data_IF_564523927009
#
_entry.id   IF_564523927009
#
_cell.length_a   1.000
_cell.length_b   1.000
_cell.length_c   1.000
_cell.angle_alpha   90.00
_cell.angle_beta   90.00
_cell.angle_gamma   90.00
#
_symmetry.space_group_name_H-M   'P 1'
#
loop_
_entity.id
_entity.type
_entity.pdbx_description
1 polymer ?
#
# COMPACT_ATOMS: atom_id res chain seq x y z
N UNK A 1 1.49 6.96 8.30
CA UNK A 1 2.23 5.72 8.80
C UNK A 1 3.51 6.54 9.33
N UNK A 2 4.18 7.47 9.41
CA UNK A 2 4.97 7.94 9.78
C UNK A 2 5.09 8.71 11.25
N UNK A 3 3.87 8.89 11.10
CA UNK A 3 3.78 9.23 12.92
C UNK A 3 3.06 8.58 13.96
N UNK A 4 3.04 7.10 13.59
CA UNK A 4 3.30 6.43 14.54
C UNK A 4 4.41 5.66 15.47
N UNK A 5 5.10 5.72 16.67
CA UNK A 5 5.82 5.10 16.94
C UNK A 5 5.74 3.36 16.61
N UNK A 6 7.21 2.60 16.10
CA UNK A 6 7.10 1.19 16.29
C UNK A 6 6.65 0.43 17.39
N UNK A 7 6.05 -0.65 17.44
CA UNK A 7 5.28 -1.19 18.75
C UNK A 7 5.38 -2.74 18.07
N UNK A 8 5.19 -3.42 18.65
CA UNK A 8 5.08 -4.99 18.25
C UNK A 8 3.61 -5.15 17.59
N UNK A 9 2.82 -3.88 17.68
CA UNK A 9 1.24 -4.03 17.30
C UNK A 9 1.33 -3.27 15.70
N UNK A 10 2.40 -1.82 15.73
CA UNK A 10 2.62 -0.77 14.53
C UNK A 10 3.94 -0.89 13.95
N UNK A 11 3.78 -1.62 12.47
CA UNK A 11 5.28 -1.42 11.87
C UNK A 11 5.52 0.38 11.28
N UNK A 12 6.17 1.10 11.70
CA UNK A 12 6.52 1.97 11.32
C UNK A 12 7.26 2.39 9.96
N UNK A 13 7.84 2.37 8.69
CA UNK A 13 7.67 2.32 7.54
C UNK A 13 10.05 3.35 8.26
N UNK A 14 11.11 2.69 7.47
CA UNK A 14 12.37 3.58 8.08
C UNK A 14 12.04 4.62 6.88
N UNK A 15 12.50 5.81 7.13
CA UNK A 15 11.88 7.26 6.11
C UNK A 15 13.53 7.07 5.40
N UNK A 16 14.40 6.39 5.91
CA UNK A 16 15.66 6.57 5.00
C UNK A 16 16.10 5.15 4.94
N UNK A 17 15.91 4.12 4.05
CA UNK A 17 16.50 3.06 4.29
C UNK A 17 17.98 2.77 4.02
N UNK A 18 19.00 2.97 4.66
CA UNK A 18 20.52 2.73 3.57
C UNK A 18 20.68 1.48 3.91
N UNK A 19 20.52 0.44 4.50
CA UNK A 19 20.97 -1.12 4.78
C UNK A 19 20.03 -2.09 3.26
N UNK A 20 20.77 -2.85 3.03
CA UNK A 20 20.03 -3.93 1.86
C UNK A 20 18.82 -4.14 2.50
N UNK A 21 18.63 -4.81 3.66
CA UNK A 21 17.53 -5.43 4.85
C UNK A 21 16.53 -4.19 4.65
N UNK A 22 16.64 -2.90 4.75
CA UNK A 22 15.70 -1.99 5.36
C UNK A 22 15.24 -1.47 4.13
N UNK A 23 15.93 -1.92 3.07
CA UNK A 23 15.40 -1.62 1.47
C UNK A 23 14.25 -2.56 0.98
N UNK A 24 14.33 -4.24 1.35
CA UNK A 24 13.65 -5.23 1.51
C UNK A 24 12.63 -5.07 2.18
N UNK A 25 12.55 -4.09 3.10
CA UNK A 25 12.13 -4.37 4.26
C UNK A 25 10.61 -3.06 3.47
N UNK A 26 11.16 -2.25 2.91
CA UNK A 26 10.96 -0.85 2.57
C UNK A 26 9.82 -1.55 1.13
N UNK A 27 10.22 -2.34 0.54
CA UNK A 27 9.42 -2.92 -0.52
C UNK A 27 8.45 -3.26 -0.27
N UNK A 28 8.98 -4.04 0.49
CA UNK A 28 7.78 -5.57 0.96
C UNK A 28 6.45 -4.58 1.79
N UNK A 29 6.74 -3.40 2.89
CA UNK A 29 5.73 -2.99 3.07
C UNK A 29 5.39 -2.08 2.27
N UNK A 30 5.86 -1.27 1.15
CA UNK A 30 5.24 -0.09 0.24
C UNK A 30 4.03 -1.32 -0.45
N UNK A 31 4.56 -2.49 -1.22
CA UNK A 31 3.43 -3.29 -1.89
C UNK A 31 2.68 -3.84 -0.90
N UNK A 32 2.28 -3.82 0.10
CA UNK A 32 1.03 -4.51 1.05
C UNK A 32 0.77 -3.59 1.68
N UNK A 33 1.17 -2.19 1.60
CA UNK A 33 -0.02 -0.99 2.02
C UNK A 33 -0.55 -0.75 0.72
N UNK A 34 -0.23 -0.27 -0.32
CA UNK A 34 -0.98 -0.85 -1.66
C UNK A 34 -1.77 -1.38 -2.05
N UNK A 35 -1.38 -2.39 -1.41
CA UNK A 35 -2.85 -3.44 -1.96
C UNK A 35 -3.89 -3.54 -0.92
N UNK A 36 -3.53 -3.07 0.28
CA UNK A 36 -4.67 -2.98 1.24
C UNK A 36 -5.18 -1.70 1.11
N UNK A 37 -4.82 -0.63 0.75
CA UNK A 37 -5.36 0.38 0.22
C UNK A 37 -6.27 0.51 -1.14
N UNK A 38 -5.78 -0.70 -1.90
CA UNK A 38 -6.86 -0.92 -3.27
C UNK A 38 -7.78 -1.37 -2.66
N UNK A 39 -7.40 -2.40 -1.89
CA UNK A 39 -8.33 -3.38 -1.05
C UNK A 39 -9.75 -2.71 -1.04
N UNK A 40 -9.54 -1.69 0.04
CA UNK A 40 -10.69 -0.47 0.73
C UNK A 40 -11.29 -0.16 -0.01
N UNK A 41 -10.61 0.46 -1.08
CA UNK A 41 -10.68 1.33 -2.34
C UNK A 41 -11.95 0.92 -3.18
N UNK A 42 -11.28 -0.73 -3.42
CA UNK A 42 -12.68 -1.47 -3.98
C UNK A 42 -13.81 -1.95 -3.03
N UNK A 43 -13.86 -1.72 -1.70
CA UNK A 43 -14.89 -2.38 -0.50
C UNK A 43 -15.55 -0.99 -0.41
N UNK A 44 -15.20 0.23 -0.89
CA UNK A 44 -15.88 1.36 -0.40
C UNK A 44 -16.80 1.79 -1.64
N UNK A 45 -16.00 1.39 -2.87
CA UNK A 45 -16.82 1.90 -3.92
C UNK A 45 -17.94 0.99 -4.49
N UNK A 46 -17.81 -0.85 -3.91
CA UNK A 46 -19.03 -2.03 -4.09
C UNK A 46 -19.80 -1.75 -2.96
N UNK A 47 -19.98 -0.76 -1.64
CA UNK A 47 -20.79 -0.95 -0.69
C UNK A 47 -20.37 -0.02 0.05
N UNK A 48 -21.36 1.55 -0.44
CA UNK A 48 -21.55 2.45 -0.23
C UNK A 48 -21.87 2.55 1.24
N UNK A 49 -22.13 1.45 2.36
CA UNK A 49 -22.35 1.78 3.45
C UNK A 49 -21.41 1.90 4.43
N UNK A 50 -20.25 1.68 3.55
CA UNK A 50 -19.13 1.60 4.33
C UNK A 50 -18.25 3.36 3.83
N UNK A 51 -18.92 3.78 2.63
CA UNK A 51 -18.23 4.95 2.10
C UNK A 51 -18.97 6.10 2.94
N UNK A 52 -18.32 7.58 2.96
CA UNK A 52 -18.78 8.81 4.13
C UNK A 52 -20.10 8.91 2.96
N UNK A 53 -20.25 8.68 1.56
CA UNK A 53 -21.50 9.78 0.90
C UNK A 53 -22.28 8.61 1.14
N UNK A 54 -22.53 7.05 1.64
CA UNK A 54 -23.65 6.26 1.67
C UNK A 54 -24.32 6.53 3.56
N UNK A 55 -23.32 7.73 3.94
CA UNK A 55 -23.56 8.02 5.30
C UNK A 55 -22.77 7.12 6.43
N UNK A 56 -22.70 7.66 7.54
CA UNK A 56 -21.11 7.14 8.41
C UNK A 56 -21.85 6.00 8.89
N UNK A 57 -21.08 5.18 9.33
CA UNK A 57 -22.05 3.75 10.07
C UNK A 57 -22.38 4.15 11.74
N UNK A 58 -23.47 4.26 11.95
CA UNK A 58 -23.98 5.04 13.34
C UNK A 58 -24.44 3.41 14.32
N UNK A 59 -23.15 2.87 13.83
CA UNK A 59 -23.15 1.42 15.27
C UNK A 59 -22.22 1.63 15.94
N UNK A 60 -22.41 0.71 16.92
CA UNK A 60 -21.27 0.11 17.71
C UNK A 60 -20.14 -0.33 17.16
N UNK A 61 -18.64 -0.36 17.82
CA UNK A 61 -17.75 -0.95 16.98
C UNK A 61 -17.56 -1.93 16.55
N UNK A 62 -18.23 -3.02 17.28
CA UNK A 62 -18.48 -4.79 17.97
C UNK A 62 -19.12 -4.56 15.97
N UNK A 63 -20.42 -4.05 15.84
CA UNK A 63 -21.59 -3.93 14.86
C UNK A 63 -20.97 -3.93 13.53
N UNK A 64 -19.83 -2.49 13.84
CA UNK A 64 -19.16 -1.81 12.36
C UNK A 64 -18.06 -3.03 11.95
N UNK A 65 -17.61 -3.46 12.58
CA UNK A 65 -16.38 -4.95 12.34
C UNK A 65 -17.47 -5.99 11.32
N UNK A 66 -18.24 -6.47 12.24
CA UNK A 66 -19.11 -7.46 11.58
C UNK A 66 -19.98 -6.87 9.86
N UNK A 67 -20.17 -5.99 10.04
CA UNK A 67 -20.80 -4.90 8.84
C UNK A 67 -19.52 -5.14 7.55
N UNK A 68 -18.42 -4.41 8.22
CA UNK A 68 -17.05 -4.80 7.52
C UNK A 68 -16.72 -6.04 6.95
N UNK A 69 -16.40 -6.72 7.39
CA UNK A 69 -16.15 -8.34 7.51
C UNK A 69 -17.46 -8.92 6.45
N UNK A 70 -19.03 -8.73 6.58
CA UNK A 70 -19.61 -8.96 5.84
C UNK A 70 -19.45 -8.81 4.52
N UNK A 71 -18.76 -7.35 4.45
CA UNK A 71 -18.88 -6.64 3.23
C UNK A 71 -17.53 -7.64 2.16
N UNK A 72 -16.76 -7.40 2.99
CA UNK A 72 -15.66 -8.24 2.37
C UNK A 72 -15.96 -9.73 2.16
N UNK A 73 -16.53 -10.86 2.77
CA UNK A 73 -16.85 -12.27 2.14
C UNK A 73 -18.12 -11.80 1.54
N UNK A 74 -18.86 -10.75 0.96
CA UNK A 74 -19.54 -10.76 -0.22
C UNK A 74 -18.56 -10.09 -1.25
N UNK A 75 -17.71 -9.60 -1.12
CA UNK A 75 -16.76 -8.99 -2.30
C UNK A 75 -16.11 -10.07 -2.65
N UNK A 76 -15.76 -10.86 -2.02
CA UNK A 76 -15.18 -12.36 -2.43
C UNK A 76 -15.84 -13.24 -3.26
N UNK A 77 -17.28 -13.18 -2.80
CA UNK A 77 -18.14 -14.46 -3.52
C UNK A 77 -18.51 -13.67 -4.80
N UNK A 78 -18.57 -12.35 -4.98
CA UNK A 78 -19.09 -11.18 -5.96
C UNK A 78 -17.52 -11.66 -6.98
N UNK A 79 -16.23 -11.47 -6.59
CA UNK A 79 -15.43 -11.59 -7.60
C UNK A 79 -15.16 -12.93 -7.94
N UNK A 80 -15.41 -14.09 -7.52
CA UNK A 80 -15.63 -15.69 -7.84
C UNK A 80 -16.65 -15.76 -8.68
N UNK A 81 -17.90 -14.64 -8.48
CA UNK A 81 -19.03 -14.94 -9.24
C UNK A 81 -18.42 -14.07 -11.19
N UNK A 82 -17.50 -13.06 -10.95
CA UNK A 82 -17.17 -12.54 -12.30
C UNK A 82 -18.09 -10.95 -12.39
N UNK A 83 -18.64 -10.65 -10.99
CA UNK A 83 -19.62 -9.39 -11.06
C UNK A 83 -18.65 -8.30 -10.62
N UNK A 84 -18.85 -7.69 -11.75
CA UNK A 84 -18.07 -6.45 -11.99
C UNK A 84 -18.33 -5.43 -10.89
N UNK A 85 -17.13 -4.53 -10.57
CA UNK A 85 -17.61 -3.34 -9.31
C UNK A 85 -17.64 -2.10 -10.59
N UNK A 86 -18.56 -1.52 -9.80
CA UNK A 86 -19.35 -0.65 -10.91
C UNK A 86 -18.08 0.59 -10.90
N UNK A 87 -17.43 1.26 -11.41
CA UNK A 87 -16.90 2.45 -11.82
C UNK A 87 -17.11 3.74 -10.62
N UNK A 88 -16.67 3.88 -9.60
CA UNK A 88 -17.12 5.06 -8.72
C UNK A 88 -16.36 6.08 -8.73
N UNK A 89 -16.53 7.58 -8.69
CA UNK A 89 -15.80 8.11 -8.54
C UNK A 89 -14.66 8.05 -7.89
N UNK A 90 -13.21 8.42 -8.52
CA UNK A 90 -12.24 8.16 -7.02
C UNK A 90 -12.43 9.20 -6.04
N UNK A 91 -12.62 8.42 -4.93
CA UNK A 91 -12.48 9.10 -3.88
C UNK A 91 -11.09 10.20 -3.73
N UNK A 92 -11.70 11.41 -3.26
CA UNK A 92 -11.00 12.43 -3.16
C UNK A 92 -10.43 12.37 -1.43
N UNK A 93 -10.41 11.57 -0.89
CA UNK A 93 -9.70 11.59 0.68
C UNK A 93 -8.71 11.92 0.81
N UNK A 94 -8.95 13.48 1.33
CA UNK A 94 -7.91 14.30 1.67
C UNK A 94 -6.76 14.07 2.83
N UNK A 95 -7.14 12.77 2.95
CA UNK A 95 -6.35 12.39 4.02
C UNK A 95 -5.29 11.05 4.07
N UNK A 96 -4.76 11.20 2.36
CA UNK A 96 -3.85 10.74 2.26
C UNK A 96 -2.58 10.75 2.22
N UNK A 97 -1.65 10.86 3.40
CA UNK A 97 -0.58 11.35 4.21
C UNK A 97 -0.05 10.90 2.82
N UNK A 98 1.31 12.07 2.29
CA UNK A 98 1.96 11.60 1.31
C UNK A 98 2.86 10.59 1.66
N UNK A 99 3.21 9.53 0.68
CA UNK A 99 4.83 9.10 0.67
C UNK A 99 5.44 9.79 1.52
N UNK A 100 6.89 9.62 1.96
CA UNK A 100 7.86 10.13 2.22
C UNK A 100 8.56 9.93 0.87
N UNK A 101 8.68 10.97 0.02
CA UNK A 101 8.87 10.93 -1.64
C UNK A 101 10.89 10.81 -0.93
N UNK A 102 11.02 9.30 -2.13
CA UNK A 102 11.83 8.72 -1.71
C UNK A 102 12.95 10.01 -2.67
N UNK A 103 13.87 10.65 -2.26
CA UNK A 103 14.81 11.69 -2.64
C UNK A 103 15.38 11.39 -4.17
N UNK A 104 15.11 11.40 -5.16
CA UNK A 104 16.08 11.05 -6.14
C UNK A 104 17.82 10.82 -6.56
N UNK A 105 18.22 11.23 -5.28
CA UNK A 105 19.43 11.51 -5.52
C UNK A 105 20.43 9.60 -4.97
N UNK A 106 19.34 8.88 -4.49
CA UNK A 106 19.54 7.69 -4.43
C UNK A 106 19.68 6.81 -5.34
N UNK A 107 19.49 7.25 -6.70
CA UNK A 107 19.07 6.43 -7.95
C UNK A 107 20.87 6.23 -8.53
N UNK A 108 21.82 6.92 -8.26
CA UNK A 108 22.67 7.00 -9.66
C UNK A 108 24.22 7.26 -8.34
N UNK A 109 24.42 6.08 -7.41
CA UNK A 109 26.18 6.26 -7.37
C UNK A 109 26.76 5.12 -6.52
N UNK A 110 27.48 4.34 -7.52
CA UNK A 110 28.09 2.76 -6.94
C UNK A 110 28.02 1.69 -7.70
N UNK A 111 27.26 1.10 -8.20
CA UNK A 111 26.85 0.12 -8.92
C UNK A 111 27.24 0.11 -10.69
N UNK A 112 28.04 1.07 -11.30
CA UNK A 112 28.37 1.09 -12.66
C UNK A 112 29.87 1.37 -12.80
N UNK A 113 30.64 0.90 -11.85
CA UNK A 113 32.13 1.54 -12.39
C UNK A 113 32.86 0.16 -12.43
N UNK A 114 32.51 -1.13 -11.95
CA UNK A 114 33.12 -2.14 -11.93
C UNK A 114 33.00 -3.57 -12.86
N UNK A 115 32.13 -3.70 -13.32
CA UNK A 115 31.44 -4.10 -14.46
C UNK A 115 31.73 -4.12 -15.79
N UNK A 116 32.60 -2.92 -16.16
CA UNK A 116 33.17 -2.35 -17.44
C UNK A 116 34.78 -2.35 -17.54
N UNK A 117 35.14 -2.44 -16.09
CA UNK A 117 36.56 -2.50 -16.01
C UNK A 117 37.70 -3.97 -16.11
N UNK A 118 36.59 -5.13 -16.66
CA UNK A 118 37.18 -6.21 -16.34
C UNK A 118 37.29 -7.18 -17.56
N UNK A 119 36.27 -6.51 -18.90
CA UNK A 119 36.35 -6.80 -20.37
C UNK A 119 37.47 -6.50 -21.23
N UNK A 120 38.43 -5.73 -20.54
CA UNK A 120 39.14 -5.03 -21.69
C UNK A 120 40.60 -5.23 -21.27
N UNK A 121 41.23 -6.40 -20.78
CA UNK A 121 42.63 -6.52 -20.99
C UNK A 121 42.99 -8.03 -20.66
N UNK A 122 42.10 -9.22 -22.10
CA UNK A 122 42.92 -9.81 -22.78
C UNK A 122 43.07 -9.95 -24.15
N UNK A 123 43.46 -9.18 -24.64
CA UNK A 123 43.94 -9.65 -25.76
C UNK A 123 45.27 -8.56 -26.57
N UNK A 124 46.12 -8.92 -25.73
CA UNK A 124 47.42 -9.55 -27.03
C UNK A 124 48.85 -10.32 -26.33
#
# INVERSE_FOLDING_TARGET
DSAYAMRSFILTPYLSPATPAERSFYASHRTTRSIVERTFGLLKSRFRCIHKSGGALQYSPETTCKIVATCAMLHNIATTRGIPVEPTEPDSDEDDDPLPSLHPADRNSRADKDVLRSRATISD
#
